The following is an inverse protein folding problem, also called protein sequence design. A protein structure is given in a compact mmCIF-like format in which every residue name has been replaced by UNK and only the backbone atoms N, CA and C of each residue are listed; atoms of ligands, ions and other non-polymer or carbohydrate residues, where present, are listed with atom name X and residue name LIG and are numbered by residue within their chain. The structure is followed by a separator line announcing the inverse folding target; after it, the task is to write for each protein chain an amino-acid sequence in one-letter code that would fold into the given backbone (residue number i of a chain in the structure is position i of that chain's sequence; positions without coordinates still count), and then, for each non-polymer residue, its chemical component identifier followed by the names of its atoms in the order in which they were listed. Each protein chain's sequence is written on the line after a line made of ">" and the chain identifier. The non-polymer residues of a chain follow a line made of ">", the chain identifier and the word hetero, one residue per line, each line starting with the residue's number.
data_IF_466858069930
#
_entry.id   IF_466858069930
#
_cell.length_a   1.000
_cell.length_b   1.000
_cell.length_c   1.000
_cell.angle_alpha   90.00
_cell.angle_beta   90.00
_cell.angle_gamma   90.00
#
_symmetry.space_group_name_H-M   'P 1'
#
loop_
_entity.id
_entity.type
_entity.pdbx_description
1 polymer ?
#
# COMPACT_ATOMS: atom_id res chain seq x y z
N UNK A 1 -43.78 -13.93 66.68
CA UNK A 1 -43.56 -12.57 66.91
C UNK A 1 -44.45 -11.54 65.24
N UNK A 2 -45.42 -12.08 65.28
CA UNK A 2 -46.17 -11.54 64.24
C UNK A 2 -47.70 -11.38 64.11
N UNK A 3 -48.00 -10.20 65.10
CA UNK A 3 -48.88 -9.38 65.34
C UNK A 3 -48.83 -8.14 64.78
N UNK A 4 -47.65 -7.67 64.06
CA UNK A 4 -47.75 -6.43 63.64
C UNK A 4 -47.72 -5.76 62.20
N UNK A 5 -48.85 -5.20 61.53
CA UNK A 5 -49.03 -5.08 60.21
C UNK A 5 -48.27 -3.94 59.95
N UNK A 6 -47.30 -3.54 58.72
CA UNK A 6 -46.82 -2.75 58.26
C UNK A 6 -47.47 -1.73 56.83
N UNK A 7 -48.40 -0.67 57.17
CA UNK A 7 -49.36 -0.31 56.51
C UNK A 7 -48.24 1.08 55.94
N UNK A 8 -48.25 1.51 54.73
CA UNK A 8 -47.65 2.48 53.39
C UNK A 8 -48.65 3.25 53.25
N UNK A 9 -49.04 4.71 53.89
CA UNK A 9 -50.00 5.59 53.30
C UNK A 9 -49.20 6.14 52.37
N UNK A 10 -48.38 6.81 52.70
CA UNK A 10 -47.62 7.95 51.88
C UNK A 10 -46.35 7.21 50.95
N UNK A 11 -45.83 8.19 50.00
CA UNK A 11 -44.72 7.87 49.19
C UNK A 11 -44.00 7.59 50.31
N UNK A 12 -43.13 8.14 51.09
CA UNK A 12 -42.10 8.04 52.36
C UNK A 12 -42.80 8.41 53.74
N UNK A 13 -43.98 7.37 54.22
CA UNK A 13 -44.14 7.58 55.24
C UNK A 13 -45.08 6.29 54.96
N UNK A 14 -44.95 5.42 56.45
CA UNK A 14 -45.66 3.96 56.70
C UNK A 14 -45.54 3.78 58.37
N UNK A 15 -46.37 3.36 58.41
CA UNK A 15 -46.35 3.05 60.06
C UNK A 15 -46.81 1.34 60.39
N UNK A 16 -46.78 1.36 61.53
CA UNK A 16 -46.46 -0.50 61.99
C UNK A 16 -48.20 0.06 62.70
N UNK A 17 -48.60 -0.99 62.24
CA UNK A 17 -50.11 -1.20 63.37
C UNK A 17 -49.90 -2.39 64.37
N UNK A 18 -50.40 -2.48 65.34
CA UNK A 18 -50.47 -3.83 66.06
C UNK A 18 -52.29 -4.66 65.38
N UNK A 19 -52.14 -5.77 65.12
CA UNK A 19 -53.22 -6.70 64.69
C UNK A 19 -54.64 -5.79 65.48
N UNK A 20 -54.66 -5.99 66.25
CA UNK A 20 -55.73 -5.20 67.21
C UNK A 20 -56.43 -3.67 66.92
N UNK A 21 -55.12 -2.78 66.52
CA UNK A 21 -55.92 -1.66 66.28
C UNK A 21 -56.09 -1.78 64.47
N UNK A 22 -55.87 -2.63 63.68
CA UNK A 22 -55.63 -2.50 62.25
C UNK A 22 -57.27 -2.24 61.55
N UNK A 23 -58.22 -2.64 62.46
CA UNK A 23 -59.75 -2.74 62.22
C UNK A 23 -60.17 -1.17 62.76
N UNK A 24 -59.89 -0.48 63.62
CA UNK A 24 -60.11 0.67 64.22
C UNK A 24 -59.70 1.86 63.48
N UNK A 25 -58.20 1.66 62.75
CA UNK A 25 -57.47 2.69 61.87
C UNK A 25 -57.99 2.44 60.39
N UNK A 26 -58.22 1.50 60.03
CA UNK A 26 -59.07 1.13 58.65
C UNK A 26 -60.28 1.80 58.70
N UNK A 27 -61.15 1.68 59.65
CA UNK A 27 -62.74 2.39 59.97
C UNK A 27 -62.70 4.14 60.16
N UNK A 28 -61.00 5.13 60.45
CA UNK A 28 -61.26 5.99 60.67
C UNK A 28 -60.77 6.79 59.54
N UNK A 29 -60.90 6.01 58.28
CA UNK A 29 -60.14 6.50 57.04
C UNK A 29 -61.77 6.48 56.35
N UNK A 30 -62.21 7.91 56.27
CA UNK A 30 -63.14 8.01 55.65
C UNK A 30 -63.64 7.24 54.22
N UNK A 31 -62.73 7.00 53.18
CA UNK A 31 -62.30 6.43 51.81
C UNK A 31 -62.41 5.27 51.84
N UNK A 32 -62.88 4.47 51.15
CA UNK A 32 -62.67 2.84 50.84
C UNK A 32 -61.90 2.82 50.33
N UNK A 33 -60.67 2.74 50.28
CA UNK A 33 -59.11 2.33 49.77
C UNK A 33 -59.15 1.26 49.53
N UNK A 34 -58.63 0.61 48.16
CA UNK A 34 -58.01 -0.21 47.65
C UNK A 34 -56.66 -0.47 48.45
N UNK A 35 -56.89 -1.45 49.00
CA UNK A 35 -55.47 -2.22 49.91
C UNK A 35 -54.60 -3.35 49.10
N UNK A 36 -53.22 -2.74 48.78
CA UNK A 36 -52.59 -4.02 48.36
C UNK A 36 -51.90 -5.03 49.48
N UNK A 37 -52.31 -6.24 49.39
CA UNK A 37 -51.56 -7.17 50.66
C UNK A 37 -50.78 -8.27 50.21
N UNK A 38 -49.38 -8.23 50.62
CA UNK A 38 -48.44 -8.75 50.48
C UNK A 38 -48.07 -10.02 51.38
N UNK A 39 -49.54 -9.90 52.45
CA UNK A 39 -49.52 -11.45 53.08
C UNK A 39 -50.79 -11.88 53.32
N UNK A 40 -51.07 -12.95 53.81
CA UNK A 40 -52.50 -13.40 53.74
C UNK A 40 -53.84 -12.07 54.02
N UNK A 41 -54.52 -11.91 53.70
CA UNK A 41 -55.74 -11.07 53.70
C UNK A 41 -56.58 -11.19 55.41
N UNK A 42 -56.33 -9.68 56.44
CA UNK A 42 -57.25 -10.36 57.58
C UNK A 42 -58.51 -9.94 57.36
N UNK A 43 -59.67 -10.73 58.12
CA UNK A 43 -60.84 -10.39 57.97
C UNK A 43 -61.09 -8.88 58.59
N UNK A 44 -60.24 -8.18 58.17
CA UNK A 44 -60.73 -6.36 57.97
C UNK A 44 -61.58 -6.06 57.26
N UNK A 45 -62.04 -4.78 57.56
CA UNK A 45 -63.10 -3.91 56.41
C UNK A 45 -62.33 -2.83 55.39
N UNK A 46 -62.18 -3.34 54.28
CA UNK A 46 -61.74 -2.79 53.17
C UNK A 46 -61.79 -3.66 51.93
N UNK A 47 -61.36 -3.30 50.69
CA UNK A 47 -60.81 -3.95 49.75
C UNK A 47 -59.70 -4.18 49.19
N UNK A 48 -59.47 -5.35 49.96
CA UNK A 48 -58.22 -6.33 50.01
C UNK A 48 -58.12 -6.81 48.39
N UNK A 49 -56.98 -6.54 47.71
CA UNK A 49 -56.19 -7.04 46.65
C UNK A 49 -54.58 -8.17 47.18
N UNK A 50 -55.08 -9.38 47.18
CA UNK A 50 -53.76 -10.41 47.41
C UNK A 50 -52.55 -9.88 46.15
N UNK A 51 -51.53 -10.00 46.62
CA UNK A 51 -50.18 -9.45 45.60
C UNK A 51 -49.53 -10.69 46.07
N UNK A 52 -48.86 -11.00 45.20
CA UNK A 52 -47.80 -12.34 45.92
C UNK A 52 -46.65 -11.70 46.74
N UNK A 53 -46.49 -12.82 47.74
CA UNK A 53 -45.91 -12.33 48.65
C UNK A 53 -44.34 -12.37 48.57
N UNK A 54 -44.19 -11.15 48.96
CA UNK A 54 -42.66 -10.55 48.36
C UNK A 54 -42.10 -9.99 50.01
N UNK A 55 -40.70 -10.02 50.02
CA UNK A 55 -40.25 -9.97 51.24
C UNK A 55 -39.87 -8.25 50.97
N UNK A 56 -39.75 -7.87 52.25
CA UNK A 56 -39.97 -6.18 52.49
C UNK A 56 -38.93 -5.96 51.73
N UNK A 57 -37.38 -6.05 51.73
CA UNK A 57 -36.90 -5.83 50.77
C UNK A 57 -36.90 -5.60 49.44
N UNK A 58 -37.54 -6.51 48.92
CA UNK A 58 -37.82 -6.76 47.59
C UNK A 58 -38.94 -5.26 47.21
N UNK A 59 -39.73 -5.71 47.67
CA UNK A 59 -40.53 -4.63 47.74
C UNK A 59 -40.22 -3.83 47.59
N UNK A 60 -39.46 -2.95 48.50
CA UNK A 60 -38.41 -1.15 48.61
C UNK A 60 -37.59 -1.48 47.13
N UNK A 61 -36.84 -2.34 47.27
CA UNK A 61 -36.39 -1.81 45.54
C UNK A 61 -36.69 -1.73 44.92
N UNK A 62 -38.20 -2.33 44.50
CA UNK A 62 -38.97 -2.51 43.48
C UNK A 62 -39.40 -0.91 43.01
N UNK A 63 -39.86 0.17 44.28
CA UNK A 63 -39.86 0.96 44.61
C UNK A 63 -39.20 2.12 43.44
N UNK A 64 -40.14 3.13 42.33
CA UNK A 64 -39.26 3.44 41.80
C UNK A 64 -38.98 4.97 42.08
N UNK A 65 -39.90 5.55 43.54
CA UNK A 65 -38.98 6.75 44.02
C UNK A 65 -38.03 6.29 45.14
N UNK A 66 -37.44 4.90 45.55
CA UNK A 66 -36.44 4.64 46.04
C UNK A 66 -35.24 4.14 45.24
N UNK A 67 -35.38 4.20 43.92
CA UNK A 67 -34.56 3.81 42.82
C UNK A 67 -34.12 5.00 42.35
N UNK A 68 -34.48 6.55 42.54
CA UNK A 68 -33.97 7.73 42.37
C UNK A 68 -32.50 8.25 43.75
N UNK A 69 -32.98 7.76 44.85
CA UNK A 69 -32.42 8.14 46.26
C UNK A 69 -31.21 6.83 46.32
N UNK A 70 -30.18 6.91 45.99
CA UNK A 70 -29.07 6.32 46.58
C UNK A 70 -28.63 7.00 47.92
N UNK A 71 -28.94 5.28 49.06
CA UNK A 71 -28.22 5.98 49.98
C UNK A 71 -26.86 5.23 50.20
N UNK A 72 -26.17 5.02 49.07
CA UNK A 72 -24.79 4.40 49.15
C UNK A 72 -23.80 6.05 48.91
N UNK A 73 -23.61 6.68 50.35
CA UNK A 73 -22.87 7.56 50.20
C UNK A 73 -21.99 7.91 51.79
N UNK A 74 -21.21 8.38 51.52
CA UNK A 74 -19.82 8.30 52.21
C UNK A 74 -19.21 6.97 52.23
N UNK A 75 -18.66 6.56 52.91
CA UNK A 75 -17.90 5.34 53.42
C UNK A 75 -18.68 4.31 52.12
N UNK A 76 -19.78 3.90 52.00
CA UNK A 76 -20.23 3.21 51.30
C UNK A 76 -21.12 3.77 49.76
N UNK A 77 -20.43 4.94 49.50
CA UNK A 77 -20.11 4.76 47.97
C UNK A 77 -19.56 4.63 46.91
N UNK A 78 -20.22 4.30 45.92
CA UNK A 78 -19.83 2.80 45.30
C UNK A 78 -18.20 3.65 44.32
N UNK A 79 -17.10 3.38 44.62
CA UNK A 79 -16.13 4.33 43.96
C UNK A 79 -16.20 3.66 42.58
N UNK A 80 -16.72 4.65 41.64
CA UNK A 80 -16.75 3.81 40.33
C UNK A 80 -15.35 4.22 39.76
N UNK A 81 -14.66 3.25 39.74
CA UNK A 81 -12.86 3.31 39.00
C UNK A 81 -12.90 4.16 37.76
N UNK A 82 -13.01 5.30 37.57
CA UNK A 82 -13.54 5.89 35.97
C UNK A 82 -12.07 4.99 35.02
N UNK A 83 -12.46 4.63 34.50
CA UNK A 83 -11.53 3.60 33.46
C UNK A 83 -11.53 5.59 32.61
N UNK A 84 -11.08 5.82 32.86
CA UNK A 84 -10.36 7.22 31.86
C UNK A 84 -9.48 6.59 30.67
N UNK A 85 -9.72 5.93 29.89
CA UNK A 85 -8.52 5.27 28.94
C UNK A 85 -7.85 6.01 28.53
N UNK A 86 -6.75 5.77 29.02
CA UNK A 86 -5.59 6.13 29.21
C UNK A 86 -5.19 6.13 27.72
N UNK A 87 -5.22 6.78 26.90
CA UNK A 87 -4.71 7.25 25.35
C UNK A 87 -3.10 7.54 25.68
N UNK A 88 -2.17 7.55 26.79
CA UNK A 88 -1.06 7.16 26.55
C UNK A 88 -0.46 6.05 25.97
N UNK A 89 -1.12 4.53 26.08
CA UNK A 89 -0.11 3.46 25.38
C UNK A 89 0.01 3.97 23.86
N UNK A 90 -1.56 4.36 23.26
CA UNK A 90 -1.67 5.00 22.10
C UNK A 90 -0.79 5.78 21.70
N UNK A 91 -0.53 6.94 22.36
CA UNK A 91 0.54 8.15 21.77
C UNK A 91 1.82 7.53 21.98
N UNK A 92 2.73 6.44 22.78
CA UNK A 92 4.20 6.04 22.70
C UNK A 92 3.74 5.34 21.65
N UNK A 93 2.76 4.26 21.32
CA UNK A 93 2.86 3.49 19.97
C UNK A 93 2.86 4.38 18.81
N UNK A 94 2.27 5.35 18.39
CA UNK A 94 2.34 6.17 17.62
C UNK A 94 3.91 7.03 17.40
N UNK A 95 4.51 7.28 18.44
CA UNK A 95 5.99 8.23 18.78
C UNK A 95 6.66 7.03 18.07
N UNK A 96 6.79 5.78 18.88
CA UNK A 96 7.64 4.59 18.66
C UNK A 96 7.38 4.36 16.68
N UNK A 97 6.19 4.43 16.27
CA UNK A 97 6.01 4.32 14.89
C UNK A 97 6.97 5.13 14.10
N UNK A 98 6.69 6.53 14.45
CA UNK A 98 7.03 7.46 13.75
C UNK A 98 8.46 7.42 13.62
N UNK A 99 9.24 7.17 14.82
CA UNK A 99 10.81 7.13 15.21
C UNK A 99 10.85 6.10 13.97
N UNK A 100 10.32 4.77 13.77
CA UNK A 100 11.01 3.53 13.01
C UNK A 100 10.42 3.99 11.71
N UNK A 101 9.62 4.75 11.24
CA UNK A 101 9.08 4.94 10.02
C UNK A 101 10.34 6.01 9.67
N UNK A 102 10.65 7.01 10.51
CA UNK A 102 11.33 7.90 10.22
C UNK A 102 13.40 7.19 9.67
N UNK A 103 13.18 6.43 11.01
CA UNK A 103 14.99 5.73 10.94
C UNK A 103 14.58 4.63 9.54
N UNK A 104 13.59 4.52 9.10
CA UNK A 104 14.01 3.29 7.82
C UNK A 104 14.24 4.34 6.30
N UNK A 105 13.18 5.63 6.87
CA UNK A 105 13.79 6.20 5.35
C UNK A 105 15.02 7.24 5.55
N UNK A 106 15.84 7.31 6.51
CA UNK A 106 16.88 7.82 6.57
C UNK A 106 18.23 6.75 6.09
N UNK A 107 18.14 5.47 6.30
CA UNK A 107 18.66 4.05 5.82
C UNK A 107 18.39 4.24 4.02
N UNK A 108 16.96 3.75 4.48
CA UNK A 108 17.12 3.74 2.63
C UNK A 108 17.35 5.06 2.00
N UNK A 109 17.40 6.21 2.33
CA UNK A 109 18.02 7.49 1.18
C UNK A 109 19.38 7.14 1.47
N UNK A 110 20.14 6.53 2.47
CA UNK A 110 21.89 6.31 2.42
C UNK A 110 22.17 5.30 1.49
N UNK A 111 21.48 3.92 1.76
CA UNK A 111 21.63 3.21 0.66
C UNK A 111 21.55 2.96 -0.74
N UNK A 112 20.39 3.96 -1.13
CA UNK A 112 20.34 5.11 -2.56
C UNK A 112 21.25 5.61 -2.98
N UNK A 113 21.78 6.37 -2.07
CA UNK A 113 23.13 7.30 -2.39
C UNK A 113 24.26 6.67 -2.58
N UNK A 114 24.34 5.40 -1.84
CA UNK A 114 25.71 4.48 -2.23
C UNK A 114 25.57 3.89 -3.39
N UNK A 115 24.30 3.29 -3.64
CA UNK A 115 23.91 2.65 -5.06
C UNK A 115 24.34 3.56 -5.89
N UNK A 116 23.60 5.04 -6.16
CA UNK A 116 24.24 5.87 -6.82
C UNK A 116 25.46 6.14 -7.18
N UNK A 117 26.33 6.10 -6.26
CA UNK A 117 28.17 6.39 -6.18
C UNK A 117 28.61 5.44 -6.71
N UNK A 118 28.39 3.79 -6.09
CA UNK A 118 28.40 2.99 -7.28
C UNK A 118 28.19 3.00 -8.56
N UNK A 119 27.33 3.41 -9.03
CA UNK A 119 26.65 3.41 -10.69
C UNK A 119 27.44 4.51 -11.12
N UNK A 120 27.78 6.03 -10.37
CA UNK A 120 28.90 6.56 -11.04
C UNK A 120 30.32 6.56 -10.82
N UNK A 121 30.81 5.61 -10.08
CA UNK A 121 31.96 5.34 -10.12
C UNK A 121 32.17 3.97 -11.36
N UNK A 122 31.39 3.08 -11.29
CA UNK A 122 31.44 2.21 -12.32
C UNK A 122 31.21 2.69 -14.14
N UNK A 123 30.38 3.91 -14.03
CA UNK A 123 30.28 4.90 -15.22
C UNK A 123 31.94 5.29 -14.84
N UNK A 124 31.78 6.05 -14.80
CA UNK A 124 33.23 6.38 -14.82
C UNK A 124 34.43 6.04 -15.30
N UNK A 125 34.37 4.36 -14.48
CA UNK A 125 35.63 3.32 -15.31
C UNK A 125 35.40 3.17 -16.05
N UNK A 126 34.80 3.01 -16.56
CA UNK A 126 34.06 2.59 -17.89
C UNK A 126 34.38 3.87 -19.40
N UNK A 127 34.10 5.04 -18.60
CA UNK A 127 34.84 6.03 -19.58
C UNK A 127 36.31 6.45 -19.33
N UNK A 128 37.19 6.17 -18.66
CA UNK A 128 38.34 6.16 -18.89
C UNK A 128 38.89 5.24 -19.32
N UNK A 129 38.79 3.99 -19.36
CA UNK A 129 39.12 2.76 -20.42
C UNK A 129 38.92 2.97 -21.99
N UNK A 130 37.56 3.64 -22.23
CA UNK A 130 37.54 3.78 -23.46
C UNK A 130 38.31 5.19 -24.01
N UNK A 131 38.45 6.34 -23.16
CA UNK A 131 38.57 7.78 -23.40
C UNK A 131 39.89 7.93 -22.61
N UNK A 132 41.48 7.40 -22.71
CA UNK A 132 42.47 7.91 -21.66
C UNK A 132 43.13 9.15 -22.42
N UNK A 133 42.63 10.17 -22.87
CA UNK A 133 43.20 11.38 -23.14
C UNK A 133 42.36 12.58 -22.61
N UNK A 134 41.41 12.55 -22.19
CA UNK A 134 40.68 13.41 -21.08
C UNK A 134 41.13 13.35 -20.04
N UNK A 135 41.70 14.99 -19.56
CA UNK A 135 42.22 14.55 -18.52
C UNK A 135 40.86 15.16 -17.33
N UNK A 136 39.94 15.70 -17.44
CA UNK A 136 38.51 15.90 -16.17
C UNK A 136 37.20 15.75 -16.91
N UNK A 137 36.60 14.69 -16.13
CA UNK A 137 35.47 14.09 -16.39
C UNK A 137 34.22 14.82 -15.03
N UNK A 138 34.11 15.53 -15.61
CA UNK A 138 32.88 16.71 -14.67
C UNK A 138 31.26 15.66 -14.69
N UNK A 139 30.92 15.22 -16.00
CA UNK A 139 30.06 14.04 -16.35
C UNK A 139 29.42 13.72 -17.33
N UNK A 140 29.99 12.50 -17.29
CA UNK A 140 30.14 11.41 -17.86
C UNK A 140 29.11 11.20 -19.18
N UNK A 141 28.27 11.17 -18.72
CA UNK A 141 26.75 11.75 -19.53
C UNK A 141 26.54 12.57 -20.26
N UNK A 142 26.62 13.81 -19.81
CA UNK A 142 26.42 14.84 -20.54
C UNK A 142 27.75 15.45 -21.57
N UNK A 143 28.58 14.55 -21.81
CA UNK A 143 29.62 14.53 -22.62
C UNK A 143 29.23 13.47 -23.25
N UNK A 144 29.45 12.60 -23.32
CA UNK A 144 28.85 11.41 -24.25
C UNK A 144 27.70 11.69 -25.18
N UNK A 145 26.49 12.67 -24.81
CA UNK A 145 25.43 12.93 -25.42
C UNK A 145 25.62 14.50 -26.32
N UNK A 146 27.01 15.29 -26.02
CA UNK A 146 27.53 16.39 -26.48
C UNK A 146 28.23 15.50 -27.78
N UNK A 147 28.97 14.39 -27.35
CA UNK A 147 29.95 13.61 -28.53
C UNK A 147 28.99 13.53 -29.52
N UNK A 148 28.12 12.49 -28.63
CA UNK A 148 27.20 11.98 -30.01
C UNK A 148 26.69 12.94 -30.50
N UNK A 149 26.00 14.12 -30.32
CA UNK A 149 25.92 15.17 -31.30
C UNK A 149 26.67 15.80 -32.09
N UNK A 150 27.92 15.67 -31.41
CA UNK A 150 28.88 16.41 -32.70
C UNK A 150 29.31 15.49 -33.57
N UNK A 151 29.57 14.12 -32.87
CA UNK A 151 29.15 13.13 -34.13
C UNK A 151 28.06 13.44 -35.36
N UNK A 152 26.84 13.16 -34.86
CA UNK A 152 25.81 13.44 -35.60
C UNK A 152 25.71 14.68 -36.35
N UNK A 153 26.17 15.51 -35.77
CA UNK A 153 26.48 17.14 -36.52
C UNK A 153 27.36 17.09 -37.35
N UNK A 154 28.71 16.10 -37.44
CA UNK A 154 29.30 15.98 -38.08
C UNK A 154 29.04 14.91 -39.43
N UNK A 155 28.63 14.04 -38.19
CA UNK A 155 27.69 13.03 -39.82
C UNK A 155 26.95 13.30 -40.29
N UNK A 156 26.07 14.66 -39.91
CA UNK A 156 25.36 15.23 -40.56
C UNK A 156 25.74 16.07 -42.01
N UNK A 157 27.11 15.75 -42.38
CA UNK A 157 28.13 16.02 -43.40
C UNK A 157 28.48 14.34 -43.93
N UNK A 158 28.19 13.41 -43.56
CA UNK A 158 28.55 12.26 -43.94
C UNK A 158 27.75 11.31 -44.36
N UNK A 159 27.93 10.73 -45.50
CA UNK A 159 26.70 9.91 -46.56
C UNK A 159 26.51 8.16 -45.78
N UNK A 160 27.24 8.44 -44.11
CA UNK A 160 27.25 6.61 -43.43
C UNK A 160 25.80 7.05 -42.85
N UNK A 161 24.96 8.06 -42.35
CA UNK A 161 23.84 7.80 -41.46
C UNK A 161 22.43 7.38 -42.98
N UNK A 162 22.93 8.12 -43.66
CA UNK A 162 22.23 7.89 -45.17
C UNK A 162 22.05 6.62 -45.96
N UNK A 163 23.53 6.14 -45.86
CA UNK A 163 23.62 4.72 -45.86
C UNK A 163 23.52 3.49 -44.92
N UNK A 164 22.99 3.78 -43.76
CA UNK A 164 22.80 3.03 -42.61
C UNK A 164 21.14 2.50 -42.68
N UNK A 165 20.78 4.09 -43.21
CA UNK A 165 19.20 4.23 -43.62
C UNK A 165 18.43 3.25 -44.25
N UNK A 166 19.33 3.01 -45.49
CA UNK A 166 19.45 2.50 -47.05
C UNK A 166 19.55 1.06 -46.69
N UNK A 167 20.52 0.56 -46.36
CA UNK A 167 21.07 -0.48 -45.60
C UNK A 167 19.79 -1.57 -45.13
N UNK A 168 19.53 -0.59 -43.63
CA UNK A 168 18.50 -0.84 -43.04
C UNK A 168 17.01 -1.06 -43.50
N UNK A 169 16.79 -0.41 -44.94
CA UNK A 169 15.58 -0.88 -45.87
C UNK A 169 15.54 -1.85 -46.49
N UNK A 170 16.67 -2.47 -46.47
CA UNK A 170 17.19 -3.40 -47.89
C UNK A 170 16.97 -4.22 -46.66
N UNK A 171 17.70 -4.65 -45.42
CA UNK A 171 17.56 -5.55 -44.46
C UNK A 171 16.14 -5.84 -44.08
N UNK A 172 15.07 -4.73 -43.78
CA UNK A 172 13.99 -5.04 -43.51
C UNK A 172 12.87 -5.88 -44.75
N UNK A 173 12.94 -5.63 -46.15
CA UNK A 173 13.18 -6.42 -47.05
C UNK A 173 13.06 -7.55 -47.55
N UNK A 174 14.40 -7.96 -46.62
CA UNK A 174 14.94 -9.62 -46.97
C UNK A 174 14.79 -10.47 -45.99
N UNK A 175 13.79 -10.98 -45.74
CA UNK A 175 13.57 -12.17 -44.71
C UNK A 175 13.73 -13.22 -44.49
N UNK A 176 15.35 -13.50 -44.20
CA UNK A 176 16.44 -14.34 -44.31
C UNK A 176 17.68 -13.89 -43.97
N UNK A 177 18.15 -13.00 -43.46
CA UNK A 177 19.27 -12.28 -43.52
C UNK A 177 19.42 -11.81 -41.77
N UNK A 178 20.79 -12.19 -41.07
CA UNK A 178 20.76 -11.52 -40.04
C UNK A 178 22.24 -11.11 -39.70
N UNK A 179 22.06 -9.98 -39.75
CA UNK A 179 23.46 -8.56 -39.21
C UNK A 179 23.87 -8.97 -37.88
N UNK A 180 25.01 -9.73 -38.24
CA UNK A 180 25.98 -9.91 -36.76
C UNK A 180 26.83 -8.91 -36.21
N UNK A 181 27.58 -8.24 -37.08
CA UNK A 181 28.13 -7.39 -36.99
C UNK A 181 28.59 -6.41 -38.29
N UNK A 182 28.65 -5.23 -37.64
CA UNK A 182 28.83 -4.09 -38.83
C UNK A 182 29.86 -3.12 -38.38
N UNK A 183 30.77 -2.68 -39.31
CA UNK A 183 32.37 -2.20 -38.99
C UNK A 183 32.34 -1.23 -40.10
N UNK A 184 32.50 0.08 -39.82
CA UNK A 184 32.69 1.27 -40.69
C UNK A 184 34.16 1.49 -40.92
N UNK A 185 34.62 1.65 -42.33
CA UNK A 185 36.12 2.39 -42.09
C UNK A 185 35.46 3.48 -42.84
N UNK A 186 36.28 4.53 -42.09
CA UNK A 186 36.32 6.01 -42.49
C UNK A 186 37.06 6.30 -43.74
N UNK A 187 38.42 5.38 -43.59
CA UNK A 187 39.47 5.60 -44.54
C UNK A 187 39.24 5.66 -45.65
N UNK A 188 38.88 4.33 -45.79
CA UNK A 188 38.72 3.25 -47.34
C UNK A 188 36.96 3.75 -47.42
N UNK A 189 36.34 4.26 -46.91
CA UNK A 189 34.33 4.45 -47.37
C UNK A 189 33.77 3.42 -47.58
N UNK A 190 34.29 2.10 -46.95
CA UNK A 190 33.99 0.81 -46.77
C UNK A 190 33.30 0.48 -45.56
N UNK A 191 32.04 -0.23 -45.53
CA UNK A 191 31.14 -0.93 -45.26
C UNK A 191 31.33 -2.41 -44.97
N UNK A 192 31.50 -2.91 -44.04
CA UNK A 192 31.87 -4.36 -43.66
C UNK A 192 31.11 -4.86 -42.79
N UNK A 193 30.08 -5.97 -43.58
CA UNK A 193 29.37 -6.86 -42.78
C UNK A 193 29.32 -8.03 -42.64
N UNK A 194 28.93 -8.35 -41.26
CA UNK A 194 28.84 -9.89 -41.17
C UNK A 194 27.39 -10.13 -40.64
N UNK A 195 27.27 -11.32 -41.98
CA UNK A 195 25.72 -11.29 -42.12
C UNK A 195 25.93 -13.01 -41.91
N UNK A 196 24.98 -13.90 -41.97
CA UNK A 196 24.03 -14.59 -41.62
C UNK A 196 22.85 -14.82 -42.69
N UNK A 197 23.01 -15.57 -43.87
CA UNK A 197 21.99 -16.14 -44.63
C UNK A 197 21.22 -17.62 -44.43
N UNK A 198 20.01 -17.59 -44.29
CA UNK A 198 19.34 -18.99 -44.36
C UNK A 198 19.87 -19.51 -45.23
N UNK A 199 19.91 -19.68 -46.51
CA UNK A 199 20.04 -20.07 -47.84
C UNK A 199 21.05 -19.10 -48.94
N UNK A 200 21.63 -19.74 -49.75
CA UNK A 200 22.52 -19.25 -50.81
C UNK A 200 21.02 -18.17 -51.56
N UNK A 201 20.15 -18.99 -51.36
CA UNK A 201 19.01 -17.61 -52.63
C UNK A 201 18.38 -16.95 -51.91
N UNK A 202 18.80 -16.54 -50.23
CA UNK A 202 18.56 -15.58 -49.65
C UNK A 202 20.00 -14.46 -49.74
N UNK A 203 21.33 -14.97 -49.88
CA UNK A 203 21.78 -14.17 -50.06
C UNK A 203 22.17 -13.57 -51.28
N UNK A 204 21.90 -13.90 -52.47
CA UNK A 204 21.79 -14.02 -53.69
C UNK A 204 20.99 -12.84 -53.81
N UNK A 205 19.75 -13.04 -53.03
CA UNK A 205 18.67 -11.51 -52.92
C UNK A 205 19.00 -10.21 -52.85
N UNK A 206 20.01 -10.87 -51.59
CA UNK A 206 20.39 -9.00 -51.17
C UNK A 206 21.53 -9.02 -51.64
N UNK A 207 22.66 -9.46 -52.42
CA UNK A 207 23.28 -9.32 -52.95
C UNK A 207 22.82 -8.34 -54.62
N UNK A 208 21.85 -8.62 -54.98
CA UNK A 208 21.47 -8.30 -56.16
C UNK A 208 20.55 -6.72 -55.73
N UNK A 209 19.62 -6.48 -54.50
CA UNK A 209 19.05 -5.47 -54.37
C UNK A 209 19.69 -4.39 -53.56
N UNK A 210 21.37 -4.96 -53.47
CA UNK A 210 22.45 -4.01 -52.59
C UNK A 210 23.38 -3.42 -53.58
N UNK A 211 23.20 -4.36 -55.07
CA UNK A 211 24.19 -3.62 -56.53
C UNK A 211 23.51 -2.48 -57.02
N UNK A 212 22.35 -2.07 -57.22
CA UNK A 212 21.87 -1.16 -57.31
C UNK A 212 22.42 0.25 -56.85
N UNK A 213 22.77 0.39 -55.61
CA UNK A 213 23.31 1.59 -54.73
C UNK A 213 24.91 1.55 -53.66
N UNK A 214 25.05 0.06 -53.67
CA UNK A 214 26.38 -0.44 -53.55
C UNK A 214 27.44 -1.61 -54.27
N UNK A 215 28.46 -1.23 -54.47
CA UNK A 215 29.20 -2.53 -55.27
C UNK A 215 29.66 -3.46 -54.11
N UNK A 216 29.13 -4.30 -54.05
CA UNK A 216 28.80 -5.65 -52.80
C UNK A 216 30.18 -6.38 -53.70
N UNK A 217 31.39 -6.77 -52.73
CA UNK A 217 32.27 -7.68 -53.03
C UNK A 217 31.80 -8.95 -51.56
N UNK A 218 31.52 -9.87 -51.73
CA UNK A 218 31.36 -11.12 -51.22
C UNK A 218 33.23 -11.23 -50.64
N UNK A 219 33.02 -11.42 -49.58
CA UNK A 219 34.49 -11.77 -49.19
C UNK A 219 34.59 -13.37 -48.47
N UNK A 220 34.94 -13.47 -47.74
CA UNK A 220 35.13 -14.90 -47.20
C UNK A 220 33.82 -15.30 -46.39
N UNK A 221 33.23 -16.62 -47.50
CA UNK A 221 31.97 -17.10 -46.80
C UNK A 221 31.88 -18.69 -46.49
N UNK A 222 31.76 -18.84 -45.66
CA UNK A 222 31.48 -20.29 -45.02
C UNK A 222 30.13 -20.90 -44.89
N UNK A 223 30.00 -21.83 -45.56
CA UNK A 223 28.59 -22.91 -45.95
C UNK A 223 28.72 -23.69 -44.57
N UNK A 224 28.03 -23.36 -43.84
CA UNK A 224 27.36 -24.23 -42.33
C UNK A 224 25.84 -24.79 -42.53
N UNK A 225 25.82 -25.92 -41.78
CA UNK A 225 24.22 -26.95 -41.92
C UNK A 225 23.16 -25.69 -41.70
N UNK A 226 23.19 -24.80 -41.19
CA UNK A 226 22.16 -24.38 -40.53
C UNK A 226 22.35 -22.84 -41.74
N UNK A 227 22.70 -22.73 -42.82
CA UNK A 227 23.14 -21.57 -43.26
C UNK A 227 24.76 -21.12 -44.06
N UNK A 228 24.57 -19.89 -44.40
CA UNK A 228 25.60 -19.25 -45.34
C UNK A 228 26.03 -17.87 -44.16
N UNK A 229 27.16 -18.32 -43.44
CA UNK A 229 28.05 -17.15 -42.97
C UNK A 229 29.07 -16.56 -43.62
N UNK A 230 29.00 -15.06 -43.90
CA UNK A 230 30.39 -14.46 -44.32
C UNK A 230 30.23 -12.62 -44.11
N UNK A 231 31.51 -12.44 -44.45
CA UNK A 231 31.34 -10.99 -45.14
C UNK A 231 31.17 -10.67 -45.82
N UNK A 232 30.86 -9.32 -46.44
CA UNK A 232 30.14 -8.56 -46.85
C UNK A 232 30.97 -7.28 -47.28
N UNK A 233 31.56 -7.08 -48.23
CA UNK A 233 31.90 -5.43 -48.47
C UNK A 233 30.92 -4.82 -49.02
N UNK A 234 30.56 -4.02 -48.53
CA UNK A 234 30.05 -2.60 -49.62
C UNK A 234 30.97 -1.07 -49.87
N UNK A 235 31.02 -1.55 -51.20
CA UNK A 235 31.78 -0.04 -51.80
C UNK A 235 30.67 0.92 -52.42
N UNK A 236 30.97 1.99 -52.08
CA UNK A 236 29.76 3.34 -53.44
C UNK A 236 30.22 2.82 -54.56
N UNK A 237 28.79 2.72 -55.37
CA UNK A 237 29.19 2.53 -56.55
C UNK A 237 28.56 4.09 -56.77
N UNK A 238 30.10 4.60 -57.51
CA UNK A 238 30.03 6.09 -58.15
C UNK A 238 29.42 6.01 -59.51
N UNK A 239 28.38 6.00 -59.89
CA UNK A 239 28.04 6.05 -61.04
C UNK A 239 28.51 7.26 -61.49
#
# INVERSE_FOLDING_TARGET
>A
MDEQWLIRHQPWGGMAAENVWLTELLQSEAEEHVIDSYSPPPAAPGVWREQPAQTLLTLAARHPAAQKLSLLQGEFAVRRRSAQASWRPARYAALALALLAGANSVLDHRDLARQAEAAQQASRAFYHRWFPTEKKVINPRLQMQQHLQTLTRQAQHAPLVDRLSALQNILSETPGIRLRALSWDAAGNRLQLDIAAVSSRALEQFTQRAQPRFRVRPGDMITKPDGIEGQLTLEENDG
#
